data_IF_946590998129
#
_entry.id   IF_946590998129
#
_cell.length_a   1.000
_cell.length_b   1.000
_cell.length_c   1.000
_cell.angle_alpha   90.00
_cell.angle_beta   90.00
_cell.angle_gamma   90.00
#
_symmetry.space_group_name_H-M   'P 1'
#
loop_
_entity.id
_entity.type
_entity.pdbx_description
1 polymer ?
#
# COMPACT_ATOMS: atom_id res chain seq x y z
N UNK A 1 -37.64 10.45 40.86
CA UNK A 1 -37.17 9.70 39.74
C UNK A 1 -36.54 9.79 38.95
N UNK A 2 -35.14 9.96 39.44
CA UNK A 2 -33.82 10.12 38.56
C UNK A 2 -33.70 9.33 37.18
N UNK A 3 -33.45 9.56 36.13
CA UNK A 3 -33.77 9.07 35.03
C UNK A 3 -32.08 9.54 34.78
N UNK A 4 -31.31 8.51 35.51
CA UNK A 4 -29.71 7.90 35.06
C UNK A 4 -29.61 7.73 33.48
N UNK A 5 -29.58 9.10 32.68
CA UNK A 5 -29.29 9.07 31.55
C UNK A 5 -27.38 8.83 31.68
N UNK A 6 -27.44 7.31 31.79
CA UNK A 6 -25.72 6.99 31.36
C UNK A 6 -25.73 7.61 29.83
N UNK A 7 -25.28 8.30 29.70
CA UNK A 7 -24.81 8.53 28.74
C UNK A 7 -23.13 7.66 28.59
N UNK A 8 -24.04 6.07 27.81
CA UNK A 8 -22.68 5.88 27.75
C UNK A 8 -22.33 6.43 26.35
N UNK A 9 -21.10 7.44 26.77
CA UNK A 9 -20.41 8.16 25.55
C UNK A 9 -19.28 6.58 24.74
N UNK A 10 -20.15 6.21 24.73
CA UNK A 10 -19.26 5.06 23.41
C UNK A 10 -18.21 6.52 22.27
N UNK A 11 -17.48 6.58 22.66
CA UNK A 11 -16.13 6.97 22.04
C UNK A 11 -16.03 6.36 21.25
N UNK A 12 -16.65 6.10 19.79
CA UNK A 12 -16.28 5.80 18.83
C UNK A 12 -15.10 6.12 18.12
N UNK A 13 -13.51 5.79 19.26
CA UNK A 13 -12.78 5.56 18.26
C UNK A 13 -12.97 4.95 17.16
N UNK A 14 -13.39 6.06 16.49
CA UNK A 14 -12.81 5.00 15.09
C UNK A 14 -11.83 4.97 14.59
N UNK A 15 -10.94 3.65 15.20
CA UNK A 15 -9.51 3.61 14.68
C UNK A 15 -9.78 3.12 13.11
N UNK A 16 -9.65 4.50 12.44
CA UNK A 16 -9.22 4.91 11.02
C UNK A 16 -7.76 4.01 11.09
N UNK A 17 -7.91 2.64 11.19
CA UNK A 17 -6.70 2.13 10.51
C UNK A 17 -6.79 2.16 9.01
N UNK A 18 -5.83 3.58 8.79
CA UNK A 18 -5.58 3.25 7.34
C UNK A 18 -4.38 2.32 6.84
N UNK A 19 -5.62 1.22 6.04
CA UNK A 19 -4.72 0.65 5.13
C UNK A 19 -3.92 0.81 4.35
N UNK A 20 -2.29 1.03 4.60
CA UNK A 20 -1.58 0.96 3.57
C UNK A 20 -1.82 0.78 2.27
N UNK A 21 -1.75 1.10 1.14
CA UNK A 21 -1.80 0.92 -0.06
C UNK A 21 -0.07 0.52 -0.67
N UNK A 22 0.40 -0.87 -0.67
CA UNK A 22 1.27 -1.20 -0.90
C UNK A 22 0.95 -1.91 -2.30
N UNK A 23 2.13 -1.77 -3.34
CA UNK A 23 1.80 -2.84 -4.41
C UNK A 23 3.35 -3.34 -5.11
N UNK A 24 3.31 -4.46 -5.27
CA UNK A 24 4.63 -5.26 -5.22
C UNK A 24 4.41 -5.39 -7.34
N UNK A 25 5.54 -4.96 -7.37
CA UNK A 25 5.33 -4.72 -9.09
C UNK A 25 6.46 -5.93 -9.78
N UNK A 26 6.51 -6.78 -8.86
CA UNK A 26 6.97 -7.89 -9.34
C UNK A 26 6.66 -8.70 -10.22
N UNK A 27 7.24 -9.76 -10.90
CA UNK A 27 6.01 -10.92 -11.46
C UNK A 27 4.75 -11.56 -10.36
N UNK A 28 3.75 -12.08 -11.11
CA UNK A 28 3.49 -13.35 -9.91
C UNK A 28 3.84 -14.39 -9.65
N UNK A 29 5.42 -15.08 -10.31
CA UNK A 29 5.95 -15.77 -9.94
C UNK A 29 6.81 -15.86 -8.41
N UNK A 30 7.39 -14.05 -8.90
CA UNK A 30 7.99 -14.07 -7.71
C UNK A 30 7.31 -13.74 -6.48
N UNK A 31 5.85 -13.28 -6.81
CA UNK A 31 4.73 -13.00 -5.40
C UNK A 31 4.94 -14.08 -5.25
N UNK A 32 4.62 -15.42 -5.78
CA UNK A 32 4.03 -16.31 -5.57
C UNK A 32 5.33 -17.42 -3.94
N UNK A 33 6.36 -16.99 -4.92
CA UNK A 33 7.37 -16.90 -3.37
C UNK A 33 7.67 -16.39 -1.94
N UNK A 34 6.74 -15.23 -1.87
CA UNK A 34 6.71 -14.94 -0.95
C UNK A 34 6.29 -13.10 -0.76
N UNK A 35 5.65 -12.23 -0.50
CA UNK A 35 5.23 -11.20 -0.91
C UNK A 35 5.08 -10.08 0.67
N UNK A 36 4.80 -9.10 0.52
CA UNK A 36 4.51 -8.62 1.55
C UNK A 36 2.93 -8.62 2.38
N UNK A 37 2.68 -9.21 3.24
CA UNK A 37 1.13 -8.72 3.80
C UNK A 37 0.36 -7.76 3.58
N UNK A 38 -1.16 -8.30 3.03
CA UNK A 38 -1.42 -6.80 2.65
C UNK A 38 -1.04 -6.43 1.09
N UNK A 39 0.03 -6.45 0.37
CA UNK A 39 0.04 -5.77 -0.86
C UNK A 39 -1.02 -6.62 -1.87
N UNK A 40 -1.18 -5.82 -3.05
CA UNK A 40 -1.59 -6.83 -4.07
C UNK A 40 -0.49 -6.22 -5.43
N UNK A 41 -0.41 -7.35 -6.05
CA UNK A 41 0.42 -7.55 -7.07
C UNK A 41 0.21 -7.25 -8.58
N UNK A 42 0.85 -5.86 -8.53
CA UNK A 42 1.03 -5.33 -10.25
C UNK A 42 1.96 -5.30 -10.47
N UNK A 43 2.50 -6.05 -12.09
CA UNK A 43 3.48 -6.40 -12.78
C UNK A 43 3.83 -4.32 -12.69
N UNK A 44 5.37 -4.12 -13.24
CA UNK A 44 5.17 -2.44 -13.19
C UNK A 44 5.08 -1.82 -14.63
N UNK A 45 5.08 -2.87 -15.89
CA UNK A 45 4.37 -2.49 -17.04
C UNK A 45 3.02 -2.32 -17.01
N UNK A 46 2.21 -2.71 -16.06
CA UNK A 46 0.81 -2.82 -15.91
C UNK A 46 0.51 -1.67 -14.56
N UNK A 47 1.10 -0.65 -14.07
CA UNK A 47 0.91 -0.25 -13.33
C UNK A 47 -0.68 0.98 -13.34
N UNK A 48 -0.41 1.99 -14.49
CA UNK A 48 -1.18 2.36 -14.74
C UNK A 48 -2.51 2.16 -14.96
N UNK A 49 -2.88 0.69 -14.41
CA UNK A 49 -4.20 -0.22 -14.30
C UNK A 49 -5.13 0.45 -12.98
N UNK A 50 -4.04 1.06 -12.00
CA UNK A 50 -4.78 1.31 -11.31
C UNK A 50 -5.56 2.90 -10.88
N UNK A 51 -5.36 3.11 -12.13
CA UNK A 51 -5.90 4.64 -12.46
C UNK A 51 -7.45 4.50 -12.49
N UNK A 52 -8.18 3.33 -12.71
CA UNK A 52 -9.69 3.31 -12.64
C UNK A 52 -9.90 3.15 -10.76
N UNK A 53 -8.94 2.73 -9.72
CA UNK A 53 -9.37 2.20 -8.74
C UNK A 53 -8.64 2.77 -7.88
N UNK A 54 -7.94 3.54 -8.20
CA UNK A 54 -7.18 4.63 -7.06
C UNK A 54 -6.96 5.79 -7.15
N UNK A 55 -7.35 7.01 -6.41
CA UNK A 55 -7.21 8.06 -6.36
C UNK A 55 -5.77 8.89 -6.72
N UNK A 56 -5.93 9.75 -7.31
CA UNK A 56 -4.32 10.39 -7.62
C UNK A 56 -3.71 10.56 -6.31
N UNK A 57 -4.41 11.34 -5.32
CA UNK A 57 -3.80 12.03 -4.16
C UNK A 57 -3.48 10.73 -2.70
N UNK A 58 -4.10 9.38 -3.50
CA UNK A 58 -3.61 8.25 -2.31
C UNK A 58 -1.77 7.82 -2.23
N UNK A 59 -1.54 7.78 -0.83
CA UNK A 59 -0.47 7.53 -0.86
C UNK A 59 -0.21 6.08 -1.34
N UNK A 60 0.69 5.29 -1.74
CA UNK A 60 1.07 4.45 -2.51
C UNK A 60 2.39 4.16 -2.17
N UNK A 61 3.00 2.81 -1.43
CA UNK A 61 4.62 2.96 -1.58
C UNK A 61 4.19 1.37 -2.76
N UNK A 62 5.58 1.40 -3.50
CA UNK A 62 5.57 0.50 -4.65
C UNK A 62 6.95 -0.60 -4.04
N UNK A 63 6.89 -1.61 -4.20
CA UNK A 63 8.21 -2.42 -4.48
C UNK A 63 8.85 -3.39 -5.32
N UNK A 64 9.86 -3.81 -5.36
CA UNK A 64 10.08 -5.02 -6.08
C UNK A 64 11.64 -5.72 -5.60
N UNK A 65 12.26 -6.67 -6.35
CA UNK A 65 13.43 -6.94 -5.62
C UNK A 65 14.62 -6.17 -5.43
N UNK A 66 14.38 -5.27 -6.44
CA UNK A 66 16.16 -4.40 -6.16
C UNK A 66 15.67 -3.00 -5.91
N UNK A 67 14.21 -2.37 -5.90
CA UNK A 67 14.26 -1.27 -6.22
C UNK A 67 13.81 -0.74 -7.79
N UNK A 68 14.46 -1.31 -8.63
CA UNK A 68 14.36 -0.90 -9.96
C UNK A 68 13.37 -1.11 -10.61
N UNK A 69 12.37 -1.95 -10.68
CA UNK A 69 11.12 -2.09 -11.21
C UNK A 69 10.17 -0.82 -10.66
N UNK A 70 10.21 -0.90 -9.41
CA UNK A 70 9.42 -0.22 -8.62
C UNK A 70 10.03 1.47 -8.81
N UNK A 71 11.34 1.53 -9.17
CA UNK A 71 11.61 2.91 -9.13
C UNK A 71 10.73 3.73 -11.03
N UNK A 72 11.00 2.14 -11.88
CA UNK A 72 10.49 2.53 -13.05
C UNK A 72 8.87 2.89 -12.78
N UNK A 73 8.02 2.22 -11.84
CA UNK A 73 6.52 2.27 -11.81
C UNK A 73 6.30 3.61 -11.07
N UNK A 74 6.97 4.05 -10.24
CA UNK A 74 6.97 4.83 -9.27
C UNK A 74 6.75 6.51 -10.52
N UNK A 75 8.38 6.51 -11.29
CA UNK A 75 8.18 7.26 -12.26
C UNK A 75 6.85 7.57 -13.27
N UNK A 76 6.13 6.22 -13.39
CA UNK A 76 4.81 5.98 -14.42
C UNK A 76 4.04 6.62 -14.02
N UNK A 77 3.80 6.31 -12.29
CA UNK A 77 3.10 7.02 -11.81
C UNK A 77 3.12 8.54 -11.34
N UNK A 78 4.16 8.94 -11.36
CA UNK A 78 3.99 10.72 -10.97
C UNK A 78 4.07 11.23 -12.26
N UNK A 79 4.15 10.86 -13.49
CA UNK A 79 3.81 11.11 -14.69
C UNK A 79 2.60 11.33 -15.25
N UNK A 80 1.50 10.18 -14.59
CA UNK A 80 0.45 9.90 -14.47
C UNK A 80 -0.59 10.92 -13.81
N UNK A 81 0.06 11.52 -12.72
CA UNK A 81 -0.54 12.67 -12.09
C UNK A 81 -0.91 12.19 -10.49
N UNK A 82 -0.13 11.33 -10.01
CA UNK A 82 -0.39 10.93 -8.72
C UNK A 82 0.72 11.80 -8.08
N UNK A 83 0.50 12.00 -6.90
CA UNK A 83 1.50 13.13 -6.03
C UNK A 83 1.75 12.88 -4.51
N UNK A 84 1.47 11.48 -4.50
CA UNK A 84 2.02 11.14 -2.94
C UNK A 84 2.31 8.90 -3.49
N UNK A 85 3.41 9.03 -4.28
CA UNK A 85 4.09 7.60 -4.79
C UNK A 85 5.24 7.75 -4.18
N UNK A 86 5.50 6.60 -3.40
CA UNK A 86 7.18 6.05 -2.89
C UNK A 86 7.56 4.92 -3.38
N UNK A 87 8.99 5.14 -3.57
CA UNK A 87 9.33 3.72 -4.16
C UNK A 87 10.03 3.51 -2.40
N UNK A 88 9.51 2.04 -2.03
CA UNK A 88 9.92 1.40 -1.02
C UNK A 88 11.43 0.93 -0.61
N UNK A 89 11.73 0.61 -2.20
CA UNK A 89 13.05 -0.62 -2.58
C UNK A 89 12.69 -2.00 -2.48
N UNK A 90 13.62 -2.61 -2.40
CA UNK A 90 13.66 -4.19 -2.33
C UNK A 90 12.17 -4.60 -0.95
N UNK A 91 12.02 -5.64 -1.52
CA UNK A 91 11.00 -6.26 -0.46
C UNK A 91 11.94 -6.70 0.82
N UNK A 92 12.52 -6.70 1.09
CA UNK A 92 12.94 -6.20 2.68
C UNK A 92 13.69 -5.06 2.90
N UNK A 93 13.67 -4.12 2.19
CA UNK A 93 13.55 -2.69 2.36
C UNK A 93 11.78 -2.24 2.88
N UNK A 94 11.02 -2.48 1.85
CA UNK A 94 9.54 -2.33 1.97
C UNK A 94 9.34 -2.90 3.20
N UNK A 95 9.58 -4.11 3.72
CA UNK A 95 9.14 -5.08 4.95
C UNK A 95 9.71 -3.82 6.35
N UNK A 96 10.87 -3.63 6.19
CA UNK A 96 11.36 -2.76 7.07
C UNK A 96 10.18 -1.40 7.33
N UNK A 97 11.02 -0.73 6.18
CA UNK A 97 9.76 0.37 6.40
C UNK A 97 8.89 0.38 6.68
N UNK A 98 7.74 -0.30 6.74
CA UNK A 98 6.31 -0.19 6.76
C UNK A 98 6.17 -1.18 7.69
N UNK A 99 7.13 -2.10 8.50
CA UNK A 99 6.49 -2.67 9.58
C UNK A 99 5.63 -3.79 9.14
N UNK A 100 5.81 -4.61 8.11
CA UNK A 100 5.10 -5.49 7.54
C UNK A 100 6.20 -6.95 7.37
N UNK A 101 5.19 -7.83 7.36
CA UNK A 101 5.61 -9.53 7.50
C UNK A 101 5.58 -9.81 6.21
N UNK A 102 6.49 -10.08 5.44
CA UNK A 102 6.50 -11.08 4.49
C UNK A 102 6.08 -12.83 4.64
N UNK A 103 5.13 -13.02 3.80
CA UNK A 103 4.58 -14.45 4.00
C UNK A 103 4.83 -14.67 2.68
N UNK A 104 4.90 -15.98 2.83
CA UNK A 104 4.60 -17.24 1.90
C UNK A 104 3.62 -18.07 1.73
#
# INVERSE_FOLDING_TARGET
MKLLFQITIISFFSIFSYALTVIDVRTLDEWNTGHLESAINIEWQNITSIESNIPKNEKIYLYCRSGNRSGKATKILLDAGYTNVINAGSIEEASALLDINISN
#
